data_IF_618274723613
#
_entry.id   IF_618274723613
#
_cell.length_a   1.000
_cell.length_b   1.000
_cell.length_c   1.000
_cell.angle_alpha   90.00
_cell.angle_beta   90.00
_cell.angle_gamma   90.00
#
_symmetry.space_group_name_H-M   'P 1'
#
loop_
_entity.id
_entity.type
_entity.pdbx_description
1 polymer ?
#
# COMPACT_ATOMS: atom_id res chain seq x y z
N UNK A 1 46.52 43.58 32.65
CA UNK A 1 46.36 42.32 31.96
C UNK A 1 44.87 42.38 32.55
N UNK A 2 43.30 42.40 31.79
CA UNK A 2 42.31 41.86 32.56
C UNK A 2 41.22 42.08 31.00
N UNK A 3 40.91 40.92 30.50
CA UNK A 3 39.89 40.52 29.30
C UNK A 3 38.79 41.08 29.47
N UNK A 4 38.06 41.71 28.56
CA UNK A 4 36.37 42.03 28.78
C UNK A 4 35.46 40.64 27.90
N UNK A 5 34.24 40.05 29.39
CA UNK A 5 33.77 38.95 28.47
C UNK A 5 32.20 39.64 27.80
N UNK A 6 32.42 39.23 26.57
CA UNK A 6 30.94 39.27 25.75
C UNK A 6 29.94 37.80 26.32
N UNK A 7 28.88 38.36 26.11
CA UNK A 7 28.41 37.48 26.52
C UNK A 7 27.18 36.23 25.22
N UNK A 8 27.78 35.19 25.17
CA UNK A 8 27.55 34.10 24.17
C UNK A 8 26.35 34.04 24.45
N UNK A 9 25.85 34.33 23.24
CA UNK A 9 23.60 34.52 23.01
C UNK A 9 23.70 32.79 22.16
N UNK A 10 23.22 32.13 22.96
CA UNK A 10 23.07 30.30 22.97
C UNK A 10 21.64 30.96 22.43
N UNK A 11 21.67 30.32 21.17
CA UNK A 11 20.07 29.89 20.53
C UNK A 11 20.09 28.46 20.93
N UNK A 12 18.59 28.87 21.57
CA UNK A 12 17.77 27.39 21.66
C UNK A 12 16.86 26.67 20.16
N UNK A 13 18.05 25.43 19.69
CA UNK A 13 17.73 24.95 19.08
C UNK A 13 16.71 23.98 19.19
N UNK A 14 15.18 24.43 18.86
CA UNK A 14 14.22 23.40 19.11
C UNK A 14 14.06 22.47 18.20
N UNK A 15 14.08 21.19 19.01
CA UNK A 15 13.93 19.54 18.55
C UNK A 15 13.03 19.71 17.30
N UNK A 16 12.87 19.18 16.13
CA UNK A 16 11.83 19.55 15.11
C UNK A 16 10.97 18.17 15.90
N UNK A 17 10.06 18.42 15.75
CA UNK A 17 9.13 16.79 16.07
C UNK A 17 9.72 16.12 15.10
N UNK A 18 10.33 14.55 15.21
CA UNK A 18 10.07 13.83 13.97
C UNK A 18 9.21 13.60 13.52
N UNK A 19 8.78 14.30 12.55
CA UNK A 19 7.13 14.05 12.08
C UNK A 19 7.04 12.22 11.64
N UNK A 20 6.35 11.60 11.89
CA UNK A 20 6.18 9.98 11.47
C UNK A 20 5.92 9.74 10.30
N UNK A 21 6.84 9.45 9.17
CA UNK A 21 6.13 9.61 8.28
C UNK A 21 5.03 8.52 7.71
N UNK A 22 3.56 9.28 7.98
CA UNK A 22 2.92 8.48 7.63
C UNK A 22 3.10 7.93 6.23
N UNK A 23 4.02 6.71 6.19
CA UNK A 23 3.75 5.44 4.89
C UNK A 23 1.69 5.26 5.33
N UNK A 24 0.99 5.60 3.97
CA UNK A 24 -0.03 5.04 3.87
C UNK A 24 0.19 3.74 4.54
N UNK A 25 -0.35 3.12 5.89
CA UNK A 25 -0.64 2.05 6.28
C UNK A 25 -1.52 1.63 5.06
N UNK A 26 -1.23 1.06 3.41
CA UNK A 26 -1.94 0.01 3.00
C UNK A 26 -2.52 -0.57 3.76
N UNK A 27 -4.10 -0.42 4.45
CA UNK A 27 -4.98 -1.39 5.02
C UNK A 27 -5.01 -2.86 4.20
N UNK A 28 -3.92 -3.27 3.76
CA UNK A 28 -4.25 -4.77 3.15
C UNK A 28 -5.38 -5.00 3.54
N UNK A 29 -6.58 -5.83 3.15
CA UNK A 29 -7.33 -6.15 3.02
C UNK A 29 -7.03 -7.63 4.47
N UNK A 30 -6.86 -6.90 5.43
CA UNK A 30 -5.60 -7.78 6.64
C UNK A 30 -7.03 -9.05 6.65
N UNK A 31 -7.02 -9.99 5.90
CA UNK A 31 -7.86 -11.13 5.91
C UNK A 31 -8.97 -11.72 4.90
N UNK A 32 -8.60 -10.51 3.61
CA UNK A 32 -9.85 -10.96 2.67
C UNK A 32 -8.29 -12.19 1.70
N UNK A 33 -8.69 -13.13 1.46
CA UNK A 33 -7.91 -14.57 0.87
C UNK A 33 -9.08 -14.98 -0.46
N UNK A 34 -7.93 -15.56 -1.40
CA UNK A 34 -8.62 -15.89 -2.74
C UNK A 34 -9.97 -16.83 -2.17
N UNK A 35 -10.02 -17.36 -1.27
CA UNK A 35 -11.11 -18.65 -0.48
C UNK A 35 -11.99 -17.86 -0.48
N UNK A 36 -11.92 -16.63 0.04
CA UNK A 36 -13.61 -16.06 0.29
C UNK A 36 -13.97 -15.56 -1.34
N UNK A 37 -13.24 -15.36 -2.08
CA UNK A 37 -13.84 -15.04 -3.07
C UNK A 37 -14.77 -16.33 -4.04
N UNK A 38 -15.64 -15.57 -4.54
CA UNK A 38 -17.30 -16.62 -4.45
C UNK A 38 -16.79 -16.59 -6.01
N UNK A 39 -15.97 -16.13 -7.03
CA UNK A 39 -16.36 -16.21 -8.44
C UNK A 39 -14.89 -15.10 -8.77
N UNK A 40 -13.89 -15.44 -9.72
CA UNK A 40 -13.20 -14.74 -10.04
C UNK A 40 -13.35 -13.13 -10.72
N UNK A 41 -15.18 -12.57 -11.38
CA UNK A 41 -15.11 -11.41 -11.08
C UNK A 41 -15.04 -10.62 -9.77
N UNK A 42 -15.19 -11.16 -8.87
CA UNK A 42 -15.09 -10.75 -7.19
C UNK A 42 -13.76 -10.79 -6.71
N UNK A 43 -13.21 -11.78 -7.55
CA UNK A 43 -11.34 -11.52 -7.21
C UNK A 43 -10.72 -10.76 -7.71
N UNK A 44 -11.16 -9.81 -9.09
CA UNK A 44 -11.02 -9.08 -10.14
C UNK A 44 -11.11 -7.71 -9.48
N UNK A 45 -12.15 -7.53 -8.95
CA UNK A 45 -13.01 -6.49 -7.76
C UNK A 45 -12.13 -6.22 -7.01
N UNK A 46 -11.51 -6.92 -5.86
CA UNK A 46 -11.20 -6.69 -5.07
C UNK A 46 -9.24 -6.39 -5.32
N UNK A 47 -8.81 -7.36 -6.55
CA UNK A 47 -7.53 -6.92 -6.84
C UNK A 47 -8.08 -5.03 -7.39
N UNK A 48 -8.67 -5.06 -8.52
CA UNK A 48 -8.64 -2.95 -8.29
C UNK A 48 -8.78 -2.34 -7.28
N UNK A 49 -9.36 -2.80 -6.22
CA UNK A 49 -9.34 -2.10 -4.87
C UNK A 49 -8.60 -1.76 -3.99
N UNK A 50 -7.29 -2.29 -4.95
CA UNK A 50 -5.92 -2.07 -4.56
C UNK A 50 -4.84 -3.13 -3.77
N UNK A 51 -5.96 -4.37 -3.96
CA UNK A 51 -5.46 -5.93 -3.04
C UNK A 51 -4.46 -6.32 -4.20
N UNK A 52 -3.36 -6.17 -4.04
CA UNK A 52 -2.06 -6.24 -5.01
C UNK A 52 -1.78 -7.96 -4.89
N UNK A 53 -1.45 -7.98 -3.76
CA UNK A 53 -1.55 -9.69 -2.93
C UNK A 53 -2.53 -10.19 -3.72
N UNK A 54 -3.31 -10.09 -4.24
CA UNK A 54 -4.15 -11.41 -5.21
C UNK A 54 -3.58 -12.34 -6.19
N UNK A 55 -2.33 -11.46 -6.54
CA UNK A 55 -1.40 -11.96 -7.58
C UNK A 55 -0.27 -12.17 -6.87
N UNK A 56 -0.08 -13.19 -5.81
CA UNK A 56 0.75 -13.85 -5.29
C UNK A 56 2.16 -14.38 -6.07
N UNK A 57 1.88 -14.72 -7.40
CA UNK A 57 3.26 -15.28 -7.95
C UNK A 57 3.30 -14.61 -9.32
N UNK A 58 2.70 -13.04 -9.74
CA UNK A 58 3.36 -12.19 -10.50
C UNK A 58 2.69 -12.57 -11.89
N UNK A 59 1.78 -13.35 -12.25
CA UNK A 59 1.55 -14.11 -13.09
C UNK A 59 0.51 -12.85 -13.49
N UNK A 60 -0.38 -12.06 -12.85
CA UNK A 60 -0.75 -11.04 -13.18
C UNK A 60 -2.49 -11.88 -13.29
N UNK A 61 -2.53 -12.35 -12.69
CA UNK A 61 -3.61 -13.87 -12.31
C UNK A 61 -4.06 -13.73 -11.04
N UNK A 62 -5.28 -12.82 -10.98
CA UNK A 62 -5.86 -12.93 -9.04
C UNK A 62 -6.13 -14.35 -9.15
N UNK A 63 -5.96 -14.45 -7.26
CA UNK A 63 -6.46 -15.63 -7.09
C UNK A 63 -7.01 -16.58 -7.98
N UNK A 64 -5.89 -17.65 -8.38
CA UNK A 64 -6.45 -18.62 -9.37
C UNK A 64 -6.92 -19.96 -9.17
N UNK A 65 -7.35 -19.98 -7.50
CA UNK A 65 -8.41 -20.48 -7.20
C UNK A 65 -9.58 -20.26 -8.12
N UNK A 66 -9.98 -19.44 -8.33
CA UNK A 66 -11.34 -18.86 -8.84
C UNK A 66 -11.21 -18.54 -10.53
N UNK A 67 -9.99 -17.71 -10.78
CA UNK A 67 -9.77 -16.89 -11.99
C UNK A 67 -8.70 -18.60 -12.95
N UNK A 68 -9.35 -18.87 -13.77
CA UNK A 68 -8.22 -20.10 -14.28
C UNK A 68 -7.54 -19.46 -15.49
N UNK A 69 -7.99 -18.26 -16.00
CA UNK A 69 -6.85 -17.82 -17.09
C UNK A 69 -6.71 -16.52 -17.18
N UNK A 70 -5.99 -16.02 -17.49
CA UNK A 70 -5.79 -14.30 -17.33
C UNK A 70 -6.47 -13.51 -18.63
N UNK A 71 -6.91 -14.47 -19.75
CA UNK A 71 -7.98 -13.90 -20.59
C UNK A 71 -9.07 -13.52 -19.81
N UNK A 72 -9.62 -14.23 -19.13
CA UNK A 72 -10.73 -13.88 -18.03
C UNK A 72 -10.51 -12.82 -17.52
N UNK A 73 -9.20 -12.89 -16.41
CA UNK A 73 -8.92 -11.93 -15.66
C UNK A 73 -9.57 -10.38 -16.41
N UNK A 74 -8.54 -10.05 -17.57
CA UNK A 74 -8.74 -8.97 -18.67
C UNK A 74 -10.34 -9.25 -18.78
N UNK A 75 -11.01 -10.03 -19.24
CA UNK A 75 -12.58 -9.59 -20.16
C UNK A 75 -12.78 -9.03 -18.98
N UNK A 76 -13.10 -9.27 -17.24
CA UNK A 76 -13.40 -9.20 -16.49
C UNK A 76 -13.02 -7.85 -16.04
N UNK A 77 -11.84 -7.50 -16.06
CA UNK A 77 -11.40 -5.92 -15.64
C UNK A 77 -11.82 -5.07 -16.99
N UNK A 78 -11.69 -5.28 -18.04
CA UNK A 78 -12.64 -4.24 -19.43
C UNK A 78 -14.32 -4.60 -18.38
N UNK A 79 -14.86 -5.21 -18.55
CA UNK A 79 -15.72 -5.37 -18.18
C UNK A 79 -16.27 -4.35 -16.78
N UNK A 80 -15.61 -4.55 -15.81
CA UNK A 80 -15.29 -3.52 -14.53
C UNK A 80 -14.74 -2.17 -14.90
N UNK A 81 -13.91 -1.80 -15.75
CA UNK A 81 -13.41 -0.72 -16.16
C UNK A 81 -11.96 -0.02 -15.26
N UNK A 82 -11.19 -1.16 -14.89
CA UNK A 82 -10.09 -1.37 -14.08
C UNK A 82 -9.18 -1.95 -14.80
#
# INVERSE_FOLDING_TARGET
>A
MAFAATPISVASGTPVPMTPAVLPTISQAAGWTCSQASSCAEAVRQWCNGYSRADGDSDVIPCENVCRSLAEVRRIRSQIGC
#
